data_IF_314781575467
#
_entry.id   IF_314781575467
#
_cell.length_a   1.000
_cell.length_b   1.000
_cell.length_c   1.000
_cell.angle_alpha   90.00
_cell.angle_beta   90.00
_cell.angle_gamma   90.00
#
_symmetry.space_group_name_H-M   'P 1'
#
loop_
_entity.id
_entity.type
_entity.pdbx_description
1 polymer ?
#
# COMPACT_ATOMS: atom_id res chain seq x y z
N UNK A 1 36.98 12.53 -8.40
CA UNK A 1 35.69 11.79 -9.15
C UNK A 1 35.09 13.11 -9.89
N UNK A 2 35.04 13.25 -11.06
CA UNK A 2 34.09 14.35 -11.40
C UNK A 2 32.75 13.43 -11.89
N UNK A 3 31.92 14.38 -12.18
CA UNK A 3 30.57 14.35 -12.16
C UNK A 3 30.33 13.62 -13.94
N UNK A 4 31.29 13.91 -14.78
CA UNK A 4 31.70 13.64 -16.27
C UNK A 4 31.69 12.08 -15.99
N UNK A 5 32.89 11.55 -15.25
CA UNK A 5 33.03 10.43 -14.96
C UNK A 5 32.05 9.51 -14.33
N UNK A 6 31.42 9.83 -13.52
CA UNK A 6 30.08 8.97 -12.80
C UNK A 6 28.91 8.86 -14.15
N UNK A 7 29.04 9.89 -14.79
CA UNK A 7 27.77 9.98 -15.99
C UNK A 7 28.02 8.64 -17.21
N UNK A 8 29.73 8.75 -17.17
CA UNK A 8 30.40 8.21 -18.30
C UNK A 8 30.13 6.41 -17.81
N UNK A 9 30.05 6.53 -16.35
CA UNK A 9 29.97 5.01 -15.87
C UNK A 9 28.72 4.44 -15.67
N UNK A 10 27.59 5.24 -15.90
CA UNK A 10 26.67 4.33 -15.80
C UNK A 10 25.87 3.51 -17.16
N UNK A 11 25.68 2.21 -16.60
CA UNK A 11 24.58 1.39 -17.32
C UNK A 11 23.68 1.06 -17.92
N UNK A 12 22.79 1.13 -18.61
CA UNK A 12 21.63 1.22 -18.77
C UNK A 12 21.26 -0.56 -18.88
N UNK A 13 21.89 -0.98 -19.71
CA UNK A 13 22.05 -2.98 -19.65
C UNK A 13 22.06 -3.12 -17.60
N UNK A 14 23.20 -2.81 -17.13
CA UNK A 14 23.50 -3.32 -16.09
C UNK A 14 21.55 -2.93 -15.10
N UNK A 15 21.43 -1.64 -15.14
CA UNK A 15 20.30 -1.68 -14.76
C UNK A 15 18.88 -2.57 -14.58
N UNK A 16 18.51 -2.86 -16.13
CA UNK A 16 18.04 -3.52 -16.57
C UNK A 16 18.42 -5.26 -16.08
N UNK A 17 18.98 -5.74 -16.48
CA UNK A 17 19.09 -6.78 -15.44
C UNK A 17 19.48 -6.98 -14.39
N UNK A 18 19.27 -6.05 -13.44
CA UNK A 18 18.93 -6.22 -11.72
C UNK A 18 17.64 -5.74 -11.98
N UNK A 19 17.01 -5.11 -12.94
CA UNK A 19 15.44 -5.14 -13.04
C UNK A 19 14.42 -6.69 -13.53
N UNK A 20 15.00 -6.98 -14.58
CA UNK A 20 14.88 -8.64 -14.33
C UNK A 20 15.00 -9.57 -13.53
N UNK A 21 16.43 -9.53 -12.63
CA UNK A 21 16.66 -10.07 -11.67
C UNK A 21 15.40 -9.94 -10.47
N UNK A 22 15.61 -9.01 -10.24
CA UNK A 22 14.53 -8.42 -9.09
C UNK A 22 12.88 -8.63 -9.54
N UNK A 23 12.65 -8.60 -10.78
CA UNK A 23 11.21 -8.92 -11.10
C UNK A 23 10.87 -10.28 -10.90
N UNK A 24 11.65 -11.38 -11.40
CA UNK A 24 11.57 -12.84 -11.89
C UNK A 24 11.68 -13.38 -10.80
N UNK A 25 13.26 -13.19 -9.90
CA UNK A 25 13.88 -14.26 -8.93
C UNK A 25 12.97 -13.42 -7.72
N UNK A 26 12.94 -12.38 -7.40
CA UNK A 26 12.56 -11.70 -6.01
C UNK A 26 10.98 -10.84 -6.49
N UNK A 27 9.81 -11.77 -6.47
CA UNK A 27 8.46 -10.87 -6.83
C UNK A 27 7.88 -11.22 -5.31
N UNK A 28 7.67 -9.55 -5.42
CA UNK A 28 6.15 -9.55 -3.81
C UNK A 28 7.37 -9.64 -2.40
N UNK A 29 7.78 -8.16 -2.18
CA UNK A 29 8.77 -8.17 -1.46
C UNK A 29 8.47 -7.29 0.06
N UNK A 30 6.84 -8.31 0.32
CA UNK A 30 6.38 -7.27 1.62
C UNK A 30 7.30 -7.67 2.55
N UNK A 31 7.22 -6.53 3.69
CA UNK A 31 8.54 -6.71 4.60
C UNK A 31 7.99 -7.44 5.82
N UNK A 32 8.81 -8.21 6.49
CA UNK A 32 9.11 -9.71 7.01
C UNK A 32 8.84 -11.06 6.08
N UNK A 33 8.62 -10.77 4.81
CA UNK A 33 8.66 -11.86 3.68
C UNK A 33 9.95 -12.34 3.42
N UNK A 34 10.18 -13.45 3.14
CA UNK A 34 11.62 -14.50 2.41
C UNK A 34 11.83 -13.56 1.57
N UNK A 35 11.10 -13.13 0.40
CA UNK A 35 11.44 -12.29 -0.69
C UNK A 35 12.01 -10.95 -0.35
N UNK A 36 11.80 -10.21 0.86
CA UNK A 36 12.02 -9.27 1.53
C UNK A 36 13.40 -9.44 2.26
N UNK A 37 13.96 -10.11 3.08
CA UNK A 37 15.20 -10.84 3.03
C UNK A 37 16.37 -11.20 1.61
N UNK A 38 15.72 -12.00 0.62
CA UNK A 38 16.60 -12.71 -0.36
C UNK A 38 16.96 -10.94 -1.09
N UNK A 39 15.75 -9.77 -0.97
CA UNK A 39 16.27 -8.85 -1.70
C UNK A 39 17.26 -7.85 -0.97
N UNK A 40 16.96 -8.10 0.35
CA UNK A 40 18.08 -7.33 1.12
C UNK A 40 19.26 -8.12 1.22
N UNK A 41 19.70 -8.94 0.69
CA UNK A 41 21.07 -9.79 0.15
C UNK A 41 21.32 -9.87 -0.94
N UNK A 42 20.72 -9.77 -2.29
CA UNK A 42 21.07 -9.17 -3.18
C UNK A 42 21.83 -7.73 -3.31
N UNK A 43 21.02 -6.54 -2.57
CA UNK A 43 21.68 -5.66 -2.85
C UNK A 43 22.37 -4.98 -2.10
N UNK A 44 23.38 -6.27 -0.94
CA UNK A 44 24.38 -6.14 0.21
C UNK A 44 25.45 -6.98 -1.13
N UNK A 45 24.69 -7.72 -1.19
CA UNK A 45 26.10 -8.77 -2.31
C UNK A 45 26.87 -7.41 -3.88
N UNK A 46 25.54 -7.28 -4.48
CA UNK A 46 26.08 -5.96 -5.52
C UNK A 46 26.37 -4.59 -5.10
N UNK A 47 25.87 -3.69 -3.52
CA UNK A 47 27.12 -2.70 -2.90
C UNK A 47 28.50 -3.53 -2.74
N UNK A 48 29.03 -4.67 -2.22
CA UNK A 48 29.80 -5.25 -1.84
C UNK A 48 30.82 -5.57 -2.90
N UNK A 49 29.82 -5.85 -4.11
CA UNK A 49 30.83 -6.35 -5.29
C UNK A 49 31.38 -4.98 -6.18
N UNK A 50 30.72 -3.88 -6.03
CA UNK A 50 30.92 -3.06 -6.71
C UNK A 50 32.13 -1.75 -5.55
N UNK A 51 32.56 -2.48 -4.80
CA UNK A 51 33.60 -1.96 -3.14
C UNK A 51 33.20 -1.13 -2.34
N UNK A 52 31.70 -0.80 -2.39
CA UNK A 52 31.05 -0.24 -1.58
C UNK A 52 31.04 -1.20 -0.08
N UNK A 53 31.36 -0.58 1.44
CA UNK A 53 31.16 -1.27 2.46
C UNK A 53 29.33 -1.23 2.72
N UNK A 54 29.11 -2.25 2.47
CA UNK A 54 27.21 -2.77 2.85
C UNK A 54 27.49 -3.72 3.97
N UNK A 55 26.32 -3.71 4.64
CA UNK A 55 26.18 -4.46 5.67
C UNK A 55 24.26 -4.85 5.82
N UNK A 56 24.20 -5.75 5.98
CA UNK A 56 22.66 -6.17 6.82
C UNK A 56 22.50 -6.40 8.51
N UNK A 57 21.06 -5.40 8.59
CA UNK A 57 20.78 -5.20 10.15
C UNK A 57 19.40 -6.16 9.75
N UNK A 58 19.80 -7.00 11.23
CA UNK A 58 18.21 -7.29 11.84
C UNK A 58 17.75 -7.32 12.55
N UNK A 59 16.10 -6.34 12.83
CA UNK A 59 15.81 -6.22 13.75
C UNK A 59 14.26 -6.72 13.82
N UNK A 60 13.32 -6.92 14.83
CA UNK A 60 12.01 -7.16 15.03
C UNK A 60 11.58 -5.68 14.76
N UNK A 61 10.17 -5.71 13.50
CA UNK A 61 9.47 -5.06 12.82
C UNK A 61 8.12 -5.34 13.28
N UNK A 62 7.58 -4.68 13.97
CA UNK A 62 5.69 -4.70 13.89
C UNK A 62 5.15 -4.75 12.15
N UNK A 63 4.77 -5.78 11.54
CA UNK A 63 4.54 -5.93 10.28
C UNK A 63 2.64 -6.80 10.35
N UNK A 64 2.46 -6.44 9.07
CA UNK A 64 1.02 -6.89 8.73
C UNK A 64 0.77 -7.00 7.79
N UNK A 65 0.25 -8.43 7.01
CA UNK A 65 0.31 -8.90 5.95
C UNK A 65 -1.47 -8.33 5.33
N UNK A 66 -1.23 -7.65 4.17
CA UNK A 66 -2.88 -7.54 3.65
C UNK A 66 -3.48 -9.21 3.14
N UNK A 67 -4.61 -9.22 3.62
CA UNK A 67 -5.36 -10.13 3.45
C UNK A 67 -6.67 -10.19 2.34
N UNK A 68 -6.96 -10.89 1.83
CA UNK A 68 -8.67 -11.04 0.90
C UNK A 68 -9.75 -10.24 2.07
N UNK A 69 -10.43 -9.20 1.25
CA UNK A 69 -12.07 -9.14 2.11
C UNK A 69 -12.67 -9.06 1.06
N UNK A 70 -14.01 -8.62 1.32
CA UNK A 70 -14.85 -8.46 0.97
C UNK A 70 -15.43 -7.19 1.48
N UNK A 71 -16.52 -6.31 -0.04
CA UNK A 71 -17.30 -5.40 0.26
C UNK A 71 -18.33 -5.68 -0.13
N UNK A 72 -19.51 -5.72 0.79
CA UNK A 72 -20.94 -6.37 -0.03
C UNK A 72 -21.95 -5.22 0.04
N UNK A 73 -22.46 -4.72 -1.24
CA UNK A 73 -23.45 -3.77 -1.50
C UNK A 73 -24.71 -4.55 -0.84
N UNK A 74 -25.41 -4.07 -0.13
CA UNK A 74 -27.11 -4.91 0.47
C UNK A 74 -27.70 -3.96 -0.23
N UNK A 75 -27.55 -2.90 -0.40
CA UNK A 75 -28.77 -2.06 -0.98
C UNK A 75 -28.08 -0.95 -1.75
N UNK A 76 -28.89 -0.14 -2.97
CA UNK A 76 -29.97 -0.98 -2.94
C UNK A 76 -30.02 -2.08 -4.47
N UNK A 77 -29.00 -2.40 -5.15
CA UNK A 77 -28.12 -3.80 -6.01
C UNK A 77 -27.32 -4.50 -5.21
N UNK A 78 -28.00 -5.60 -4.55
CA UNK A 78 -27.17 -6.79 -4.03
C UNK A 78 -25.63 -7.21 -4.90
N UNK A 79 -24.26 -6.71 -4.50
CA UNK A 79 -23.59 -7.27 -5.34
C UNK A 79 -22.02 -7.47 -4.20
N UNK A 80 -21.31 -8.21 -4.65
CA UNK A 80 -19.81 -8.26 -4.01
C UNK A 80 -18.64 -7.99 -4.53
N UNK A 81 -18.10 -7.34 -4.10
CA UNK A 81 -16.78 -6.22 -4.44
C UNK A 81 -15.63 -7.02 -3.30
N UNK A 82 -14.78 -7.76 -4.74
CA UNK A 82 -13.10 -8.20 -4.25
C UNK A 82 -12.70 -6.70 -3.52
N UNK A 83 -11.87 -7.12 -2.23
CA UNK A 83 -11.27 -6.34 -1.52
C UNK A 83 -9.95 -6.79 -0.85
N UNK A 84 -8.93 -6.08 -0.49
CA UNK A 84 -7.87 -6.67 0.17
C UNK A 84 -7.62 -5.23 1.40
N UNK A 85 -7.69 -5.65 2.63
CA UNK A 85 -7.61 -5.17 3.85
C UNK A 85 -6.29 -4.17 3.77
N UNK A 86 -6.15 -3.18 4.34
CA UNK A 86 -4.93 -2.63 4.94
C UNK A 86 -4.05 -2.98 5.66
N UNK A 87 -3.28 -3.06 5.69
CA UNK A 87 -1.78 -3.54 6.20
C UNK A 87 -2.11 -2.59 7.93
N UNK A 88 -2.18 -3.36 8.96
CA UNK A 88 -3.05 -2.96 10.69
C UNK A 88 -4.21 -2.80 10.67
N UNK A 89 -4.82 -2.76 9.57
CA UNK A 89 -6.16 -2.53 10.00
C UNK A 89 -6.79 -3.88 11.09
N UNK A 90 -7.85 -3.77 11.93
CA UNK A 90 -8.12 -4.29 12.69
C UNK A 90 -9.28 -5.11 11.95
N UNK A 91 -9.06 -6.57 12.42
CA UNK A 91 -10.23 -7.86 12.35
C UNK A 91 -11.15 -7.39 12.62
N UNK A 92 -12.25 -7.69 11.56
CA UNK A 92 -13.93 -7.62 12.05
C UNK A 92 -14.29 -9.53 11.33
N UNK A 93 -15.59 -9.74 12.32
CA UNK A 93 -16.20 -10.73 11.96
C UNK A 93 -17.32 -10.41 10.92
N UNK A 94 -17.38 -8.48 10.36
CA UNK A 94 -18.01 -8.04 9.83
C UNK A 94 -18.73 -6.51 10.46
N UNK A 95 -19.02 -5.42 9.30
CA UNK A 95 -19.36 -4.58 9.94
C UNK A 95 -20.21 -3.42 8.55
N UNK A 96 -21.67 -3.59 9.38
CA UNK A 96 -22.79 -3.54 8.44
C UNK A 96 -22.79 -2.14 9.29
N UNK A 97 -23.39 -1.04 7.80
CA UNK A 97 -23.57 0.55 7.85
C UNK A 97 -23.88 1.39 6.74
N UNK A 98 -24.36 2.06 6.78
CA UNK A 98 -25.09 2.88 5.56
C UNK A 98 -23.29 3.37 5.28
N UNK A 99 -23.46 3.68 4.25
CA UNK A 99 -22.19 4.70 3.25
C UNK A 99 -22.00 5.98 3.30
N UNK A 100 -21.07 6.87 3.62
CA UNK A 100 -21.30 7.88 3.23
C UNK A 100 -19.69 8.21 2.67
N UNK A 101 -20.14 8.68 1.10
CA UNK A 101 -18.59 9.24 0.85
C UNK A 101 -17.91 10.08 1.04
N UNK A 102 -16.79 10.31 1.28
CA UNK A 102 -15.78 11.54 2.12
C UNK A 102 -14.90 11.89 0.74
N UNK A 103 -14.97 11.62 -0.07
CA UNK A 103 -14.15 12.52 -1.28
C UNK A 103 -12.71 11.93 -1.29
N UNK A 104 -11.91 12.52 -0.73
CA UNK A 104 -10.38 12.49 -0.70
C UNK A 104 -10.03 12.02 0.90
N UNK A 105 -10.74 12.14 1.35
CA UNK A 105 -10.72 11.78 2.82
C UNK A 105 -9.80 12.86 4.03
N UNK A 106 -10.06 14.31 3.55
CA UNK A 106 -9.25 14.95 3.98
C UNK A 106 -10.28 15.74 5.15
N UNK A 107 -9.55 16.37 6.46
CA UNK A 107 -10.99 16.89 7.39
C UNK A 107 -11.92 17.79 6.46
N UNK A 108 -11.60 18.32 5.82
CA UNK A 108 -12.70 19.35 5.18
C UNK A 108 -13.77 18.21 4.11
N UNK A 109 -14.09 17.25 3.48
CA UNK A 109 -14.85 16.68 3.30
C UNK A 109 -15.87 15.67 3.85
N UNK A 110 -15.27 16.13 5.60
CA UNK A 110 -16.26 15.50 6.71
C UNK A 110 -17.59 16.54 6.92
N UNK A 111 -17.34 17.90 6.34
CA UNK A 111 -17.94 19.63 6.65
C UNK A 111 -19.70 18.98 5.85
N UNK A 112 -20.33 19.31 6.95
CA UNK A 112 -21.69 18.95 6.25
C UNK A 112 -21.98 17.13 6.71
N UNK A 113 -21.28 16.28 7.02
CA UNK A 113 -21.57 14.61 6.26
C UNK A 113 -21.85 14.50 7.88
N UNK A 114 -23.18 13.26 8.38
CA UNK A 114 -22.95 12.71 9.27
C UNK A 114 -22.48 11.21 8.97
N UNK A 115 -21.04 11.00 9.64
CA UNK A 115 -20.33 9.90 9.64
C UNK A 115 -20.50 8.89 10.60
N UNK A 116 -21.39 9.58 11.96
CA UNK A 116 -21.07 9.06 12.95
C UNK A 116 -21.57 7.58 13.12
N UNK A 117 -21.14 6.49 13.29
CA UNK A 117 -21.64 5.09 13.49
C UNK A 117 -21.41 4.53 11.98
N UNK A 118 -20.99 5.17 10.91
CA UNK A 118 -20.83 4.76 9.62
C UNK A 118 -19.58 4.45 9.12
N UNK A 119 -20.25 3.50 7.69
CA UNK A 119 -18.69 3.02 6.72
C UNK A 119 -18.51 4.91 6.01
N UNK A 120 -17.54 5.18 5.83
CA UNK A 120 -16.92 5.83 5.10
C UNK A 120 -16.15 5.57 4.02
N UNK A 121 -16.32 5.86 2.72
CA UNK A 121 -15.87 5.86 1.04
C UNK A 121 -14.75 7.34 0.88
N UNK A 122 -13.74 6.66 0.84
CA UNK A 122 -12.80 7.91 0.72
C UNK A 122 -11.74 7.42 -0.98
N UNK A 123 -11.24 7.95 -1.56
CA UNK A 123 -10.43 8.12 -2.57
C UNK A 123 -8.87 7.65 -2.16
N UNK A 124 -8.31 6.83 -2.78
CA UNK A 124 -7.15 6.07 -2.28
C UNK A 124 -6.46 7.00 -2.59
N UNK A 125 -6.10 7.74 -3.76
CA UNK A 125 -5.27 8.34 -4.12
C UNK A 125 -5.03 9.91 -4.08
N UNK A 126 -5.54 10.83 -3.74
CA UNK A 126 -5.20 11.73 -3.15
C UNK A 126 -4.83 11.86 -1.54
N UNK A 127 -4.10 13.58 -1.03
CA UNK A 127 -4.10 13.72 -0.11
C UNK A 127 -5.01 13.02 0.95
N UNK A 128 -5.00 13.13 1.81
CA UNK A 128 -3.98 13.04 2.68
C UNK A 128 -3.64 11.51 2.94
N UNK A 129 -2.24 11.15 3.17
CA UNK A 129 -2.14 9.90 3.21
C UNK A 129 -2.74 8.59 3.62
N UNK A 130 -2.86 6.84 3.32
CA UNK A 130 -3.79 6.59 3.72
C UNK A 130 -4.12 6.23 5.29
N UNK A 131 -2.73 6.20 5.96
CA UNK A 131 -3.21 6.24 7.22
C UNK A 131 -3.80 7.52 8.21
N UNK A 132 -3.72 8.30 7.91
CA UNK A 132 -4.34 10.14 8.00
C UNK A 132 -5.63 10.32 7.72
N UNK A 133 -5.97 9.56 6.29
CA UNK A 133 -7.69 9.11 6.34
C UNK A 133 -8.16 8.47 6.89
N UNK A 134 -7.64 7.12 7.66
CA UNK A 134 -7.77 6.06 8.86
C UNK A 134 -8.28 7.23 10.02
N UNK A 135 -7.48 8.03 10.31
CA UNK A 135 -7.07 8.62 11.57
C UNK A 135 -8.23 9.65 11.58
N UNK A 136 -8.77 9.97 10.83
CA UNK A 136 -9.55 11.12 10.41
C UNK A 136 -10.95 10.49 10.42
N UNK A 137 -11.28 9.82 9.54
CA UNK A 137 -12.33 8.81 9.86
C UNK A 137 -12.72 8.36 11.47
N UNK A 138 -12.08 8.03 12.18
CA UNK A 138 -11.96 6.98 13.55
C UNK A 138 -12.48 8.50 13.89
N UNK A 139 -11.69 9.95 14.00
CA UNK A 139 -11.55 10.93 15.08
C UNK A 139 -13.30 11.23 15.03
N UNK A 140 -13.39 11.69 13.13
CA UNK A 140 -15.10 11.83 12.87
C UNK A 140 -16.44 10.67 13.07
N UNK A 141 -16.00 9.62 14.00
CA UNK A 141 -16.33 8.92 14.11
C UNK A 141 -16.80 7.13 13.75
N UNK A 142 -16.98 7.44 12.41
CA UNK A 142 -17.07 6.41 11.64
C UNK A 142 -16.65 5.18 12.20
N UNK A 143 -17.28 3.82 11.84
CA UNK A 143 -17.02 2.79 12.49
C UNK A 143 -16.14 2.05 11.48
N UNK A 144 -16.00 2.17 10.38
CA UNK A 144 -15.28 1.25 9.39
C UNK A 144 -14.71 2.74 8.37
N UNK A 145 -13.77 2.49 7.62
CA UNK A 145 -13.21 2.95 6.41
C UNK A 145 -12.92 2.05 4.78
N UNK A 146 -13.81 2.34 3.34
CA UNK A 146 -13.60 2.03 2.48
C UNK A 146 -12.70 2.97 1.51
N UNK A 147 -11.43 2.34 1.06
CA UNK A 147 -10.60 3.60 0.36
C UNK A 147 -10.69 2.68 -1.12
N UNK A 148 -11.51 3.39 -2.10
CA UNK A 148 -11.37 3.21 -3.32
C UNK A 148 -10.53 3.50 -4.30
N UNK A 149 -9.67 3.14 -5.03
CA UNK A 149 -8.91 2.74 -5.95
C UNK A 149 -9.01 3.22 -7.39
N UNK A 150 -8.84 4.27 -8.16
CA UNK A 150 -9.28 4.53 -9.34
C UNK A 150 -8.45 3.14 -9.91
N UNK A 151 -8.79 2.90 -11.26
CA UNK A 151 -8.61 1.57 -12.07
C UNK A 151 -9.19 1.90 -13.19
N UNK A 152 -8.67 1.06 -14.31
CA UNK A 152 -9.33 0.97 -15.64
C UNK A 152 -10.62 0.15 -16.03
N UNK A 153 -11.47 0.61 -16.80
CA UNK A 153 -12.55 0.15 -16.95
C UNK A 153 -12.62 -1.29 -17.01
N UNK A 154 -11.60 -2.09 -17.20
CA UNK A 154 -11.43 -3.32 -17.33
C UNK A 154 -10.45 -4.24 -16.22
N UNK A 155 -10.03 -3.44 -15.36
CA UNK A 155 -9.80 -3.88 -14.68
C UNK A 155 -10.80 -4.88 -13.40
N UNK A 156 -10.10 -6.42 -13.89
CA UNK A 156 -11.00 -7.43 -13.28
C UNK A 156 -10.08 -7.92 -11.92
N UNK A 157 -9.30 -7.47 -11.09
CA UNK A 157 -8.58 -7.52 -9.87
C UNK A 157 -9.30 -6.80 -8.73
#
# INVERSE_FOLDING_TARGET
>A
MTLERILGELSVDRAWAHLEHITQDIPSRLAGSENSRRMAEYANDQLAETGLASQMHEFRGLVSFPEAGEVRVLSPEPRIIQANTLGHSASTEGIEGDLVYVGSGAESDYEGKDVVGKITLSELSYSPARHEKALIAWQKGSTAQIMMNWGHETNEA
#
